data_IF_911167975091
#
_entry.id   IF_911167975091
#
_cell.length_a   1.000
_cell.length_b   1.000
_cell.length_c   1.000
_cell.angle_alpha   90.00
_cell.angle_beta   90.00
_cell.angle_gamma   90.00
#
_symmetry.space_group_name_H-M   'P 1'
#
loop_
_entity.id
_entity.type
_entity.pdbx_description
1 polymer ?
#
# COMPACT_ATOMS: atom_id res chain seq x y z
N UNK A 1 0.74 11.15 -7.55
CA UNK A 1 1.13 10.54 -6.47
C UNK A 1 1.15 8.95 -6.80
N UNK A 2 2.50 8.48 -6.45
CA UNK A 2 3.08 6.92 -6.97
C UNK A 2 2.65 5.97 -5.95
N UNK A 3 1.56 5.26 -6.86
CA UNK A 3 1.10 3.80 -6.57
C UNK A 3 2.00 3.02 -6.46
N UNK A 4 2.17 2.27 -4.95
CA UNK A 4 3.50 1.32 -5.11
C UNK A 4 2.99 0.21 -5.58
N UNK A 5 1.93 0.15 -6.18
CA UNK A 5 1.57 -1.20 -7.21
C UNK A 5 2.47 -0.98 -8.83
N UNK A 6 2.76 -0.03 -9.13
CA UNK A 6 2.84 0.83 -10.89
C UNK A 6 3.65 0.12 -11.37
N UNK A 7 3.67 -1.52 -11.36
CA UNK A 7 4.37 -2.42 -11.89
C UNK A 7 4.46 -3.95 -12.39
N UNK A 8 3.34 -4.10 -12.90
CA UNK A 8 2.68 -5.48 -14.01
C UNK A 8 1.91 -4.53 -14.99
N UNK A 9 2.94 -4.42 -15.74
CA UNK A 9 1.75 -4.07 -17.05
C UNK A 9 1.84 -5.65 -18.11
N UNK A 10 0.59 -6.10 -17.95
CA UNK A 10 0.15 -6.89 -19.17
C UNK A 10 -0.84 -6.05 -20.37
N UNK A 11 0.19 -5.48 -20.95
CA UNK A 11 -0.56 -4.92 -22.76
C UNK A 11 -0.96 -6.97 -23.18
N UNK A 12 -2.27 -6.77 -22.93
CA UNK A 12 -2.97 -8.02 -23.59
C UNK A 12 -4.44 -7.39 -24.30
N UNK A 13 -3.55 -7.34 -25.88
CA UNK A 13 -4.72 -7.39 -27.19
C UNK A 13 -5.91 -7.94 -27.12
N UNK A 14 -6.91 -6.82 -26.95
CA UNK A 14 -8.08 -6.94 -27.48
C UNK A 14 -8.63 -6.15 -28.47
N UNK A 15 -8.26 -6.95 -29.98
CA UNK A 15 -9.35 -6.50 -30.80
C UNK A 15 -9.69 -5.27 -31.73
N UNK A 16 -8.93 -4.44 -32.55
CA UNK A 16 -9.03 -4.22 -33.73
C UNK A 16 -10.18 -5.11 -34.74
N UNK A 17 -10.96 -4.30 -34.73
CA UNK A 17 -12.29 -4.91 -36.03
C UNK A 17 -13.37 -3.73 -35.92
N UNK A 18 -12.99 -2.96 -36.79
CA UNK A 18 -14.51 -2.15 -37.17
C UNK A 18 -15.39 -2.96 -37.73
N UNK A 19 -16.44 -2.18 -37.15
CA UNK A 19 -18.23 -3.00 -37.71
C UNK A 19 -18.92 -1.67 -37.42
N UNK A 20 -19.29 -0.86 -38.24
CA UNK A 20 -20.04 0.59 -38.01
C UNK A 20 -21.41 -0.30 -38.51
N UNK A 21 -22.89 -0.46 -38.11
CA UNK A 21 -24.17 -0.50 -38.42
C UNK A 21 -25.30 0.02 -37.43
N UNK A 22 -25.24 1.05 -37.56
CA UNK A 22 -26.82 1.28 -37.43
C UNK A 22 -27.50 1.39 -36.01
N UNK A 23 -27.62 2.71 -35.86
CA UNK A 23 -29.26 2.92 -35.71
C UNK A 23 -29.77 2.53 -33.55
N UNK A 24 -29.07 2.85 -32.90
CA UNK A 24 -29.56 2.77 -31.31
C UNK A 24 -28.70 3.39 -30.70
N UNK A 25 -29.27 4.52 -29.98
CA UNK A 25 -28.72 5.54 -29.20
C UNK A 25 -29.44 5.03 -28.21
N UNK A 26 -28.07 3.74 -27.33
CA UNK A 26 -29.00 3.76 -25.93
C UNK A 26 -28.34 4.56 -24.95
N UNK A 27 -28.68 5.39 -24.80
CA UNK A 27 -28.36 6.64 -23.39
C UNK A 27 -27.04 6.08 -22.35
N UNK A 28 -26.61 7.09 -22.40
CA UNK A 28 -25.84 7.47 -21.34
C UNK A 28 -26.34 6.73 -20.02
N UNK A 29 -25.72 5.75 -19.54
CA UNK A 29 -25.27 5.60 -18.22
C UNK A 29 -23.45 5.75 -18.17
N UNK A 30 -23.21 7.27 -17.84
CA UNK A 30 -21.93 7.31 -17.05
C UNK A 30 -21.89 6.19 -15.94
N UNK A 31 -21.49 5.12 -16.18
CA UNK A 31 -21.12 4.25 -15.15
C UNK A 31 -20.05 5.31 -14.19
N UNK A 32 -20.40 5.75 -13.37
CA UNK A 32 -19.78 6.37 -12.36
C UNK A 32 -19.07 4.99 -11.97
N UNK A 33 -18.33 4.47 -12.29
CA UNK A 33 -17.37 3.36 -12.07
C UNK A 33 -16.26 4.07 -10.53
N UNK A 34 -16.89 4.72 -9.77
CA UNK A 34 -16.71 5.21 -8.58
C UNK A 34 -16.03 3.25 -8.04
N UNK A 35 -15.34 2.75 -8.75
CA UNK A 35 -14.70 1.41 -8.26
C UNK A 35 -13.94 2.56 -6.85
N UNK A 36 -14.67 2.65 -5.95
CA UNK A 36 -14.31 2.87 -4.58
C UNK A 36 -13.12 1.91 -4.46
N UNK A 37 -11.51 2.46 -4.71
CA UNK A 37 -10.78 0.83 -4.89
C UNK A 37 -10.55 1.09 -3.20
N UNK A 38 -10.85 -0.07 -2.86
CA UNK A 38 -11.51 -0.13 -1.12
C UNK A 38 -9.40 -0.26 -1.13
N UNK A 39 -9.27 0.65 0.20
CA UNK A 39 -8.00 0.15 0.63
C UNK A 39 -7.77 -0.97 1.25
N UNK A 40 -7.01 -1.52 0.88
CA UNK A 40 -6.94 -3.31 0.86
C UNK A 40 -5.03 -3.29 0.76
N UNK A 41 -4.67 -4.28 2.08
CA UNK A 41 -3.26 -4.78 2.21
C UNK A 41 -3.18 -5.73 1.22
N UNK A 42 -2.40 -5.74 0.35
CA UNK A 42 -1.85 -7.00 -0.96
C UNK A 42 -1.14 -7.77 -0.57
N UNK A 43 0.20 -6.96 0.16
CA UNK A 43 1.17 -8.40 0.72
C UNK A 43 1.80 -7.44 2.17
N UNK A 44 1.85 -8.12 3.05
CA UNK A 44 2.24 -7.71 4.50
C UNK A 44 3.74 -7.38 4.52
N UNK A 45 4.09 -6.63 5.83
CA UNK A 45 5.60 -6.50 5.69
C UNK A 45 6.15 -7.84 6.14
N UNK A 46 7.35 -7.93 5.84
CA UNK A 46 8.18 -9.52 6.16
C UNK A 46 9.17 -9.17 7.03
N UNK A 47 9.01 -10.22 8.79
CA UNK A 47 10.06 -10.14 9.37
C UNK A 47 11.03 -9.94 8.53
N UNK A 48 11.89 -9.30 9.39
CA UNK A 48 13.52 -9.07 9.00
C UNK A 48 14.35 -9.30 10.15
N UNK A 49 15.73 -9.77 9.84
CA UNK A 49 16.63 -10.15 10.87
C UNK A 49 17.90 -9.23 10.41
N UNK A 50 18.75 -8.65 11.48
CA UNK A 50 19.94 -8.42 10.92
C UNK A 50 20.89 -8.00 12.55
N UNK A 51 21.93 -7.49 12.52
CA UNK A 51 23.27 -7.75 13.25
C UNK A 51 23.09 -5.97 14.04
N UNK A 52 23.46 -5.29 15.03
CA UNK A 52 23.30 -4.03 15.33
C UNK A 52 23.97 -3.28 14.55
N UNK A 53 23.64 -2.31 13.98
CA UNK A 53 24.42 -1.45 12.80
C UNK A 53 23.53 -1.51 11.42
N UNK A 54 23.33 -2.68 11.06
CA UNK A 54 22.59 -3.51 9.35
C UNK A 54 21.33 -1.87 9.53
N UNK A 55 21.36 -2.04 8.12
CA UNK A 55 20.37 -1.55 7.47
C UNK A 55 19.10 -1.86 6.85
N UNK A 56 17.94 -2.25 7.61
CA UNK A 56 17.11 -3.27 7.53
C UNK A 56 16.06 -2.56 6.58
N UNK A 57 14.84 -3.16 5.56
CA UNK A 57 13.95 -2.60 4.79
C UNK A 57 12.85 -3.04 5.33
N UNK A 58 11.32 -2.79 5.72
CA UNK A 58 10.52 -3.02 5.86
C UNK A 58 9.75 -2.40 4.16
N UNK A 59 8.87 -3.48 3.72
CA UNK A 59 7.75 -3.00 2.60
C UNK A 59 6.72 -3.42 3.08
N UNK A 60 5.70 -2.56 2.07
CA UNK A 60 4.37 -3.29 2.27
C UNK A 60 3.62 -2.82 1.00
N UNK A 61 2.40 -3.48 0.38
CA UNK A 61 2.07 -3.66 -0.66
C UNK A 61 0.53 -3.28 -0.33
N UNK A 62 -0.20 -2.09 -0.75
CA UNK A 62 -1.78 -2.05 -0.78
C UNK A 62 -1.83 -0.89 -1.73
N UNK A 63 -3.82 -1.53 -2.22
CA UNK A 63 -4.43 -0.80 -3.22
C UNK A 63 -5.14 0.13 -2.58
N UNK A 64 -5.25 1.06 -3.30
CA UNK A 64 -6.66 2.33 -2.72
C UNK A 64 -6.12 3.73 -3.72
N UNK A 65 -6.52 4.31 -3.61
CA UNK A 65 -6.56 6.20 -3.98
C UNK A 65 -6.55 6.94 -2.89
N UNK A 66 -5.08 7.71 -2.85
CA UNK A 66 -4.66 8.59 -2.16
C UNK A 66 -4.33 8.15 -0.28
N UNK A 67 -3.55 7.18 -0.71
CA UNK A 67 -3.41 6.31 -0.11
C UNK A 67 -1.82 7.34 1.23
N UNK A 68 -2.40 7.32 2.38
CA UNK A 68 -0.99 7.54 3.48
C UNK A 68 -0.77 6.62 4.25
N UNK A 69 0.40 6.65 4.91
CA UNK A 69 1.12 5.49 5.40
C UNK A 69 1.64 5.92 6.63
N UNK A 70 1.78 5.03 7.96
CA UNK A 70 2.18 5.43 9.24
C UNK A 70 2.92 4.25 9.74
N UNK A 71 3.85 4.07 9.26
CA UNK A 71 4.93 3.31 10.26
C UNK A 71 4.65 3.15 12.12
N UNK A 72 4.45 2.28 12.46
CA UNK A 72 4.48 1.70 13.87
C UNK A 72 5.11 0.99 14.08
N UNK A 73 5.88 1.07 15.36
CA UNK A 73 6.82 0.23 16.39
C UNK A 73 6.27 -0.30 17.88
N UNK A 74 6.44 -1.36 18.39
CA UNK A 74 6.36 -1.34 19.80
C UNK A 74 7.75 -2.33 20.15
N UNK A 75 8.45 -2.00 21.23
CA UNK A 75 9.14 -2.58 21.51
C UNK A 75 9.49 -3.64 22.56
N UNK A 76 10.36 -4.65 22.66
CA UNK A 76 10.09 -6.21 23.72
C UNK A 76 9.47 -5.28 24.80
N UNK A 77 8.30 -5.72 25.54
CA UNK A 77 8.22 -5.52 26.54
C UNK A 77 6.78 -4.66 27.21
N UNK A 78 7.14 -4.04 25.78
CA UNK A 78 6.20 -2.67 25.59
C UNK A 78 4.52 -3.10 25.08
N UNK A 79 3.89 -2.80 25.43
CA UNK A 79 2.36 -2.52 24.53
C UNK A 79 1.55 -1.44 23.56
N UNK A 80 2.33 -0.20 23.84
CA UNK A 80 2.28 0.96 23.31
C UNK A 80 2.87 1.26 21.66
N UNK A 81 2.07 1.03 20.50
CA UNK A 81 2.55 1.45 19.66
C UNK A 81 2.90 3.09 19.14
N UNK A 82 4.27 2.89 19.08
CA UNK A 82 4.90 4.33 18.40
C UNK A 82 4.68 5.03 17.14
N UNK A 83 4.55 6.16 16.83
CA UNK A 83 4.91 6.20 14.98
C UNK A 83 6.26 6.71 15.29
N UNK A 84 6.92 5.86 13.74
CA UNK A 84 8.04 6.30 13.32
C UNK A 84 7.56 7.54 12.62
N UNK A 85 8.73 8.69 13.25
CA UNK A 85 8.81 9.97 12.35
C UNK A 85 8.80 10.19 10.78
N UNK A 86 9.76 9.21 10.45
CA UNK A 86 9.94 9.23 8.99
C UNK A 86 8.97 7.75 8.25
N UNK A 87 8.54 7.27 9.05
CA UNK A 87 7.63 6.07 8.36
C UNK A 87 5.97 6.60 7.67
N UNK A 88 6.57 6.98 6.32
CA UNK A 88 5.15 7.73 5.37
C UNK A 88 5.19 7.26 4.23
N UNK A 89 5.87 6.11 3.47
CA UNK A 89 6.05 6.06 2.57
C UNK A 89 5.54 4.27 2.62
N UNK A 90 5.13 3.20 1.64
CA UNK A 90 4.99 2.08 1.44
C UNK A 90 6.63 1.05 2.15
N UNK A 91 7.87 2.07 1.89
CA UNK A 91 8.66 1.12 2.02
C UNK A 91 8.92 1.77 3.88
N UNK A 92 9.89 1.56 4.32
CA UNK A 92 10.74 1.89 5.79
C UNK A 92 11.89 1.54 5.70
N UNK A 93 13.22 2.36 5.64
CA UNK A 93 14.83 2.06 5.98
C UNK A 93 15.12 1.84 7.92
N UNK A 94 15.50 1.18 8.35
CA UNK A 94 15.70 1.64 9.62
C UNK A 94 17.28 1.18 9.88
N UNK A 95 18.02 1.36 10.74
CA UNK A 95 19.19 1.29 11.54
C UNK A 95 18.67 0.36 12.56
N UNK A 96 19.48 -0.93 12.68
CA UNK A 96 19.27 -1.66 13.63
C UNK A 96 20.49 -1.29 15.15
N UNK A 97 19.65 -1.26 16.04
CA UNK A 97 20.74 -0.92 17.28
C UNK A 97 19.81 -1.71 18.61
N UNK A 98 20.62 -1.78 19.72
CA UNK A 98 20.15 -2.36 20.54
C UNK A 98 18.99 -2.22 21.04
N UNK A 99 18.48 -1.53 20.77
CA UNK A 99 16.95 -0.79 21.88
C UNK A 99 15.88 -1.51 20.28
N UNK A 100 16.19 -1.72 19.24
CA UNK A 100 15.22 -2.69 18.80
C UNK A 100 15.21 -4.17 18.80
N UNK A 101 16.18 -5.22 19.33
CA UNK A 101 15.72 -6.02 19.67
C UNK A 101 14.58 -6.75 20.09
N UNK A 102 14.12 -7.48 19.13
CA UNK A 102 12.42 -7.88 19.06
C UNK A 102 11.43 -6.96 18.89
N UNK A 103 11.78 -5.97 17.59
CA UNK A 103 10.56 -4.70 17.64
C UNK A 103 9.61 -5.28 16.71
N UNK A 104 8.50 -5.34 17.13
CA UNK A 104 7.00 -5.74 16.35
C UNK A 104 7.28 -3.98 16.10
N UNK A 105 6.47 -4.06 14.09
CA UNK A 105 6.91 -3.52 13.47
C UNK A 105 5.14 -3.49 13.11
N UNK A 106 4.33 -2.57 12.45
CA UNK A 106 3.11 -2.73 11.51
C UNK A 106 3.03 -1.07 10.87
N UNK A 107 2.40 -1.19 9.67
CA UNK A 107 2.08 0.31 9.60
C UNK A 107 0.58 0.49 9.27
N UNK A 108 -0.08 1.43 9.56
CA UNK A 108 -1.07 1.69 9.57
C UNK A 108 -1.43 2.80 8.15
N UNK A 109 -2.30 1.78 7.09
CA UNK A 109 -2.24 2.61 5.98
C UNK A 109 -3.90 3.38 5.60
N UNK A 110 -3.98 4.66 5.44
CA UNK A 110 -5.50 5.44 5.22
C UNK A 110 -5.52 6.42 4.30
N UNK A 111 -6.83 5.99 3.68
CA UNK A 111 -6.94 6.56 2.44
C UNK A 111 -7.78 7.93 1.99
N UNK A 112 -7.87 8.27 1.24
CA UNK A 112 -8.07 9.82 0.85
C UNK A 112 -9.65 9.79 1.41
N UNK A 113 -10.61 9.20 1.49
CA UNK A 113 -11.29 8.91 2.28
C UNK A 113 -11.57 8.93 4.40
N UNK A 114 -10.31 8.80 4.20
CA UNK A 114 -9.93 8.47 5.98
C UNK A 114 -10.35 7.13 6.45
N UNK A 115 -10.66 5.84 5.68
CA UNK A 115 -10.43 4.79 5.73
C UNK A 115 -9.02 4.10 5.55
N UNK A 116 -9.18 3.18 7.55
CA UNK A 116 -7.98 3.03 7.46
C UNK A 116 -7.78 0.84 7.33
N UNK A 117 -6.25 0.66 6.73
CA UNK A 117 -6.19 -0.49 7.25
C UNK A 117 -5.15 -0.68 7.91
N UNK A 118 -4.89 -1.94 8.81
CA UNK A 118 -3.38 -2.26 9.62
C UNK A 118 -3.06 -3.46 9.47
N UNK A 119 -1.76 -3.82 9.09
CA UNK A 119 -1.00 -5.04 8.65
C UNK A 119 -0.83 -5.49 10.18
#
# INVERSE_FOLDING_TARGET
MKNCMKKMICFGLVFMMLFIVQGHITTYALENNNVSNSIAITSQPVTVAGKIGDAVEFRVGASGTNLKYQWQYVLKGRNNWVNFTSGNACTMKKVLNETYDDLKVRVVITDGNGNSVIS
#
